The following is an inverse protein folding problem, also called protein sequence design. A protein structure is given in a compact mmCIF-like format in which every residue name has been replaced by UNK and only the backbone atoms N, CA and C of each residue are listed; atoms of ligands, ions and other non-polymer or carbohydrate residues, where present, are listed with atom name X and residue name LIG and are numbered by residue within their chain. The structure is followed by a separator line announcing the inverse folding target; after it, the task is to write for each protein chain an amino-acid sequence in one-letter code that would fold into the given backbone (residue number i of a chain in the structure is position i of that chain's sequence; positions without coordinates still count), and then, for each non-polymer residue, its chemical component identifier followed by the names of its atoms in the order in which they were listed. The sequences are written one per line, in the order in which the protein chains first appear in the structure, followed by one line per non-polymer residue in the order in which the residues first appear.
data_IF_317169504255
#
_entry.id   IF_317169504255
#
_cell.length_a   1.000
_cell.length_b   1.000
_cell.length_c   1.000
_cell.angle_alpha   90.00
_cell.angle_beta   90.00
_cell.angle_gamma   90.00
#
_symmetry.space_group_name_H-M   'P 1'
#
loop_
_entity.id
_entity.type
_entity.pdbx_description
1 polymer ?
#
# COMPACT_ATOMS: atom_id res chain seq x y z
N UNK A 1 -21.31 -13.58 -6.28
CA UNK A 1 -20.05 -13.44 -6.20
C UNK A 1 -19.67 -12.01 -7.12
N UNK A 2 -19.71 -10.67 -6.76
CA UNK A 2 -19.42 -9.63 -7.73
C UNK A 2 -17.67 -9.55 -8.10
N UNK A 3 -17.52 -9.72 -9.81
CA UNK A 3 -16.57 -9.83 -9.80
C UNK A 3 -15.60 -8.45 -9.47
N UNK A 4 -14.74 -9.13 -9.02
CA UNK A 4 -13.96 -7.74 -8.65
C UNK A 4 -13.02 -7.00 -9.93
N UNK A 5 -13.99 -6.10 -10.08
CA UNK A 5 -13.21 -5.61 -11.66
C UNK A 5 -12.09 -4.65 -10.99
N UNK A 6 -11.03 -4.99 -11.68
CA UNK A 6 -9.66 -4.23 -11.85
C UNK A 6 -10.67 -2.99 -12.71
N UNK A 7 -10.30 -1.65 -11.88
CA UNK A 7 -11.48 -0.33 -12.47
C UNK A 7 -10.12 -0.51 -13.83
N UNK A 8 -10.99 0.27 -15.19
CA UNK A 8 -10.02 1.14 -16.45
C UNK A 8 -9.82 2.28 -15.74
N UNK A 9 -8.58 2.68 -16.39
CA UNK A 9 -8.22 4.24 -16.10
C UNK A 9 -8.61 5.05 -16.92
N UNK A 10 -8.97 5.84 -16.89
CA UNK A 10 -9.72 7.33 -17.75
C UNK A 10 -8.46 7.39 -18.84
N UNK A 11 -9.35 7.26 -20.19
CA UNK A 11 -8.15 7.36 -21.51
C UNK A 11 -7.38 8.56 -21.72
N UNK A 12 -7.31 9.32 -20.75
CA UNK A 12 -6.94 10.94 -21.27
C UNK A 12 -5.52 10.72 -20.08
N UNK A 13 -5.67 9.87 -18.87
CA UNK A 13 -4.79 9.35 -17.92
C UNK A 13 -3.55 8.59 -17.93
N UNK A 14 -3.81 7.61 -19.36
CA UNK A 14 -3.54 6.05 -19.03
C UNK A 14 -1.96 6.18 -19.40
N UNK A 15 -1.59 7.22 -20.83
CA UNK A 15 -0.29 7.10 -20.99
C UNK A 15 0.41 7.17 -19.83
N UNK A 16 0.29 8.18 -19.04
CA UNK A 16 1.51 8.43 -17.62
C UNK A 16 1.35 7.22 -17.02
N UNK A 17 -0.21 6.97 -16.46
CA UNK A 17 -0.42 6.03 -15.17
C UNK A 17 0.67 4.70 -15.90
N UNK A 18 0.82 4.28 -17.11
CA UNK A 18 1.43 3.37 -17.85
C UNK A 18 3.01 3.57 -17.39
N UNK A 19 3.42 4.61 -17.69
CA UNK A 19 4.29 4.90 -17.57
C UNK A 19 5.04 4.51 -16.31
N UNK A 20 4.27 5.24 -14.69
CA UNK A 20 4.76 5.31 -13.81
C UNK A 20 3.98 4.28 -13.33
N UNK A 21 3.65 2.77 -13.60
CA UNK A 21 3.23 1.56 -13.41
C UNK A 21 4.72 0.83 -12.91
N UNK A 22 5.47 0.73 -14.49
CA UNK A 22 6.47 0.30 -14.33
C UNK A 22 7.80 0.68 -13.88
N UNK A 23 7.79 1.83 -13.44
CA UNK A 23 8.74 2.29 -11.75
C UNK A 23 8.04 1.93 -10.73
N UNK A 24 6.59 1.69 -10.24
CA UNK A 24 6.05 1.07 -8.93
C UNK A 24 6.09 -0.18 -8.90
N UNK A 25 6.07 -1.27 -9.78
CA UNK A 25 6.43 -2.74 -10.66
C UNK A 25 7.72 -2.82 -9.90
N UNK A 26 8.97 -2.14 -10.56
CA UNK A 26 10.27 -2.42 -9.92
C UNK A 26 10.51 -1.89 -8.28
N UNK A 27 9.97 -0.95 -7.83
CA UNK A 27 9.43 0.05 -6.62
C UNK A 27 9.15 -1.57 -5.87
N UNK A 28 7.94 -2.28 -6.30
CA UNK A 28 7.52 -3.28 -5.55
C UNK A 28 8.37 -4.60 -5.14
N UNK A 29 9.12 -4.34 -6.33
CA UNK A 29 10.72 -6.06 -6.06
C UNK A 29 12.00 -5.16 -5.03
N UNK A 30 11.72 -3.85 -4.63
CA UNK A 30 13.16 -3.74 -4.00
C UNK A 30 13.12 -4.82 -3.46
N UNK A 31 14.63 -4.70 -2.78
CA UNK A 31 15.19 -5.42 -1.23
C UNK A 31 14.70 -5.08 -0.32
N UNK A 32 14.78 -3.42 -0.33
CA UNK A 32 13.77 -3.20 1.19
C UNK A 32 12.65 -3.51 1.41
N UNK A 33 11.65 -3.40 0.26
CA UNK A 33 10.51 -4.20 0.40
C UNK A 33 10.95 -5.65 0.60
N UNK A 34 11.47 -6.35 -0.03
CA UNK A 34 10.83 -7.37 0.11
C UNK A 34 11.04 -8.14 1.48
N UNK A 35 12.45 -7.94 1.41
CA UNK A 35 13.80 -8.19 3.11
C UNK A 35 11.88 -7.48 4.31
N UNK A 36 11.83 -6.66 3.93
CA UNK A 36 11.36 -5.66 5.35
C UNK A 36 9.60 -6.93 5.26
N UNK A 37 9.23 -6.73 4.23
CA UNK A 37 7.91 -8.05 4.21
C UNK A 37 8.50 -9.44 4.83
N UNK A 38 9.52 -10.00 4.35
CA UNK A 38 9.81 -11.24 5.19
C UNK A 38 10.18 -11.23 6.56
N UNK A 39 10.64 -9.99 6.96
CA UNK A 39 11.03 -9.83 8.92
C UNK A 39 9.94 -10.11 9.19
N UNK A 40 9.19 -8.84 8.75
CA UNK A 40 7.61 -9.06 9.35
C UNK A 40 6.60 -10.14 9.17
N UNK A 41 6.74 -10.97 8.19
CA UNK A 41 5.96 -12.33 8.52
C UNK A 41 6.70 -13.57 9.20
N UNK A 42 8.26 -13.14 9.26
CA UNK A 42 8.34 -14.08 10.26
C UNK A 42 8.38 -13.67 11.96
N UNK A 43 7.98 -12.14 12.16
CA UNK A 43 8.46 -11.68 13.85
C UNK A 43 6.98 -11.73 14.14
N UNK A 44 6.89 -12.32 15.61
CA UNK A 44 5.31 -11.78 16.31
C UNK A 44 5.05 -10.23 16.60
N UNK A 45 3.88 -10.43 15.73
CA UNK A 45 3.26 -9.11 16.51
C UNK A 45 3.54 -8.85 17.76
N UNK A 46 3.44 -7.16 18.06
CA UNK A 46 3.17 -7.16 19.55
C UNK A 46 1.69 -7.12 19.93
N UNK A 47 1.82 -7.07 21.39
CA UNK A 47 0.35 -7.27 21.93
C UNK A 47 -0.72 -6.23 20.85
N UNK A 48 -0.29 -5.19 21.03
CA UNK A 48 -0.83 -4.08 20.71
C UNK A 48 -1.39 -4.06 19.01
N UNK A 49 -0.63 -4.43 18.48
CA UNK A 49 -0.62 -4.84 16.99
C UNK A 49 -1.12 -5.83 16.89
N UNK A 50 -1.44 -7.25 17.52
CA UNK A 50 -2.17 -8.51 17.44
C UNK A 50 -3.81 -7.79 18.09
N UNK A 51 -3.83 -7.30 18.56
CA UNK A 51 -4.88 -6.70 19.01
C UNK A 51 -5.85 -5.39 18.41
N UNK A 52 -4.74 -5.03 17.39
CA UNK A 52 -5.33 -3.88 16.68
C UNK A 52 -6.46 -4.68 15.76
N UNK A 53 -7.83 -3.23 15.57
CA UNK A 53 -8.91 -3.30 14.88
C UNK A 53 -8.94 -1.93 13.96
N UNK A 54 -9.39 -1.93 12.81
CA UNK A 54 -9.56 -1.06 11.96
C UNK A 54 -10.85 0.24 12.77
N UNK A 55 -11.53 0.05 13.22
CA UNK A 55 -11.87 0.80 14.03
C UNK A 55 -11.43 1.43 15.44
N UNK A 56 -10.38 0.82 16.02
CA UNK A 56 -9.26 1.37 16.95
C UNK A 56 -8.39 2.28 16.80
N UNK A 57 -8.05 1.65 15.13
CA UNK A 57 -6.95 2.09 14.54
C UNK A 57 -7.40 3.44 14.17
N UNK A 58 -8.55 4.08 13.39
CA UNK A 58 -8.68 5.38 13.61
C UNK A 58 -9.14 5.92 14.25
N UNK A 59 -9.22 5.77 15.88
CA UNK A 59 -8.90 6.40 16.91
C UNK A 59 -7.37 7.25 17.15
N UNK A 60 -6.64 6.02 16.23
CA UNK A 60 -4.94 6.51 16.64
C UNK A 60 -4.85 8.03 16.12
N UNK A 61 -3.88 8.60 16.55
CA UNK A 61 -3.78 9.93 15.93
C UNK A 61 -2.05 9.79 15.81
N UNK A 62 -1.59 10.18 14.60
CA UNK A 62 -0.04 9.91 14.25
C UNK A 62 1.11 10.35 15.56
N UNK A 63 0.81 10.49 17.21
CA UNK A 63 1.35 10.43 18.40
C UNK A 63 1.13 8.92 18.92
N UNK A 64 0.52 7.63 18.58
CA UNK A 64 0.52 6.98 19.37
C UNK A 64 1.74 6.39 19.00
N UNK A 65 2.07 5.33 20.13
CA UNK A 65 3.31 4.64 20.09
C UNK A 65 2.90 3.82 18.77
N UNK A 66 2.10 2.71 18.51
CA UNK A 66 1.93 2.16 17.51
C UNK A 66 2.24 2.92 15.60
N UNK A 67 1.29 4.01 15.74
CA UNK A 67 1.42 4.40 14.26
C UNK A 67 2.95 4.93 14.27
N UNK A 68 3.78 5.95 15.45
CA UNK A 68 4.78 5.94 15.46
C UNK A 68 6.16 4.69 15.06
N UNK A 69 5.36 3.78 15.60
CA UNK A 69 6.63 2.68 15.59
C UNK A 69 6.44 2.29 13.80
N UNK A 70 5.59 2.32 12.82
CA UNK A 70 5.52 1.87 11.78
C UNK A 70 6.06 2.82 10.93
N UNK A 71 5.75 4.68 11.19
CA UNK A 71 6.06 5.59 10.57
C UNK A 71 7.56 5.82 10.65
N UNK A 72 8.24 5.25 11.98
CA UNK A 72 9.48 5.34 11.79
C UNK A 72 10.88 3.76 11.06
N UNK A 73 9.94 3.18 11.12
CA UNK A 73 10.61 1.79 10.59
C UNK A 73 11.26 2.27 9.49
N UNK A 74 12.47 1.68 9.43
CA UNK A 74 13.55 1.79 8.12
C UNK A 74 12.80 1.93 6.11
N UNK A 75 11.63 0.80 6.35
CA UNK A 75 11.02 0.60 4.99
C UNK A 75 10.10 1.94 5.00
N UNK A 76 9.88 2.42 5.92
CA UNK A 76 8.68 3.76 6.25
C UNK A 76 9.37 4.94 5.65
N UNK A 77 10.57 5.09 6.25
CA UNK A 77 11.33 6.45 5.60
C UNK A 77 12.19 6.15 4.17
N UNK A 78 12.20 4.95 3.74
CA UNK A 78 12.63 4.56 2.32
C UNK A 78 11.45 4.71 1.51
N UNK A 79 10.09 4.75 1.84
CA UNK A 79 8.86 5.03 1.06
C UNK A 79 9.10 6.79 0.66
N UNK A 80 8.75 7.21 1.84
CA UNK A 80 9.13 8.35 1.89
C UNK A 80 10.13 9.66 1.18
N UNK A 81 11.17 8.77 1.40
CA UNK A 81 12.11 9.16 0.31
C UNK A 81 11.80 8.71 -1.30
N UNK A 82 10.72 8.12 -1.43
CA UNK A 82 9.89 8.00 -2.75
C UNK A 82 9.14 8.72 -3.29
N UNK A 83 8.32 9.58 -2.40
CA UNK A 83 7.47 10.29 -2.84
C UNK A 83 7.57 11.85 -3.85
N UNK A 84 7.07 11.68 -4.57
CA UNK A 84 6.81 12.75 -5.48
C UNK A 84 5.71 13.86 -5.71
N UNK A 85 5.39 14.53 -6.53
CA UNK A 85 4.56 14.99 -7.23
C UNK A 85 3.06 14.38 -7.81
N UNK A 86 3.45 13.66 -8.20
CA UNK A 86 2.47 12.26 -8.90
C UNK A 86 2.31 10.89 -7.94
N UNK A 87 3.27 10.72 -7.29
CA UNK A 87 3.10 9.18 -6.15
C UNK A 87 3.14 10.04 -4.95
N UNK A 88 1.68 10.00 -3.88
CA UNK A 88 1.78 10.79 -2.43
C UNK A 88 1.16 9.84 -1.54
N UNK A 89 0.73 8.47 -2.00
CA UNK A 89 0.49 7.42 -0.79
C UNK A 89 1.26 6.34 -1.09
N UNK A 90 2.18 5.87 0.14
CA UNK A 90 2.60 4.38 -0.31
C UNK A 90 2.38 3.36 0.94
N UNK A 91 1.86 2.37 1.27
CA UNK A 91 1.88 1.31 2.00
C UNK A 91 2.05 0.33 1.84
N UNK A 92 2.47 -0.84 2.61
CA UNK A 92 3.05 -1.83 2.70
C UNK A 92 2.57 -2.75 3.42
N UNK A 93 1.78 -4.37 3.18
CA UNK A 93 1.00 -4.94 4.08
C UNK A 93 1.81 -6.31 3.82
N UNK A 94 1.83 -7.14 5.10
CA UNK A 94 2.41 -8.43 5.14
C UNK A 94 1.23 -9.29 4.97
N UNK A 95 1.56 -10.61 4.91
CA UNK A 95 0.72 -11.97 4.02
C UNK A 95 -0.48 -11.87 5.13
N UNK A 96 -0.36 -11.05 6.49
CA UNK A 96 -1.76 -11.26 7.36
C UNK A 96 -2.84 -9.76 6.89
N UNK A 97 -1.98 -9.06 6.31
CA UNK A 97 -3.05 -7.91 5.47
C UNK A 97 -2.74 -6.48 6.86
N UNK A 98 -2.03 -6.95 7.74
CA UNK A 98 -1.25 -5.79 8.69
C UNK A 98 0.10 -5.06 8.15
N UNK A 99 -0.08 -3.86 8.46
CA UNK A 99 0.88 -2.99 8.19
C UNK A 99 2.26 -2.81 8.57
N UNK A 100 2.93 -3.01 7.70
CA UNK A 100 4.61 -3.35 7.76
C UNK A 100 5.37 -2.09 8.06
N UNK A 101 4.60 -1.17 6.42
CA UNK A 101 5.15 0.50 6.45
C UNK A 101 4.14 1.37 6.27
N UNK A 102 4.59 2.37 5.92
CA UNK A 102 3.73 3.52 5.22
C UNK A 102 4.87 5.14 5.07
N UNK A 103 4.21 5.42 4.12
CA UNK A 103 4.65 6.87 3.74
C UNK A 103 4.02 8.10 4.81
N UNK A 104 2.77 7.86 5.18
CA UNK A 104 1.96 8.31 5.95
C UNK A 104 0.65 7.61 6.41
N UNK A 105 0.19 7.93 7.62
CA UNK A 105 -1.14 6.48 8.75
C UNK A 105 -2.13 6.64 7.51
N UNK A 106 -2.13 5.06 7.35
CA UNK A 106 -3.32 4.98 6.83
C UNK A 106 -4.39 5.09 7.02
N UNK A 107 -6.12 5.11 6.74
CA UNK A 107 -7.11 5.11 6.95
C UNK A 107 -7.40 3.55 7.48
N UNK A 108 -6.62 2.47 7.51
CA UNK A 108 -7.28 1.09 7.65
C UNK A 108 -6.11 0.48 7.92
N UNK A 109 -5.65 -0.32 9.24
CA UNK A 109 -4.96 -1.28 9.57
C UNK A 109 -4.50 -2.25 9.03
N UNK A 110 -5.80 -3.10 8.85
CA UNK A 110 -5.97 -3.79 8.26
C UNK A 110 -6.52 -3.81 6.94
N UNK A 111 -5.90 -4.84 5.27
CA UNK A 111 -6.21 -4.66 4.49
C UNK A 111 -6.37 -6.14 3.89
N UNK A 112 -6.30 -7.22 4.49
CA UNK A 112 -6.93 -8.59 4.38
C UNK A 112 -8.90 -8.27 4.15
N UNK A 113 -9.24 -9.03 3.08
CA UNK A 113 -10.58 -8.62 2.54
C UNK A 113 -11.19 -7.60 1.46
N UNK A 114 -10.06 -6.78 1.58
CA UNK A 114 -9.83 -5.83 0.16
C UNK A 114 -9.14 -5.93 -0.96
N UNK A 115 -9.85 -6.04 -1.94
CA UNK A 115 -8.98 -6.38 -3.39
C UNK A 115 -7.60 -5.52 -3.42
N UNK A 116 -7.19 -4.56 -3.03
CA UNK A 116 -6.08 -3.85 -2.86
C UNK A 116 -5.13 -4.49 -2.67
N UNK A 117 -5.44 -5.73 -1.23
CA UNK A 117 -4.72 -6.50 -0.59
C UNK A 117 -4.90 -7.94 -1.28
N UNK A 118 -6.29 -8.37 -1.42
CA UNK A 118 -6.37 -9.61 -1.62
C UNK A 118 -6.05 -10.48 -2.70
N UNK A 119 -5.84 -9.35 -4.29
CA UNK A 119 -5.89 -9.43 -5.26
C UNK A 119 -3.93 -10.01 -5.44
N UNK A 120 -3.37 -9.13 -4.95
CA UNK A 120 -1.94 -9.19 -4.80
C UNK A 120 -1.56 -10.64 -4.49
N UNK A 121 -2.09 -10.97 -3.23
CA UNK A 121 -1.49 -12.24 -2.50
C UNK A 121 -1.89 -12.88 -3.41
N UNK A 122 -2.59 -13.17 -4.26
CA UNK A 122 -3.01 -13.84 -5.54
C UNK A 122 -1.87 -14.11 -6.44
N UNK A 123 -1.12 -13.37 -6.60
CA UNK A 123 -0.04 -12.92 -7.63
C UNK A 123 -0.25 -11.72 -8.70
N UNK A 124 -1.82 -11.40 -8.65
CA UNK A 124 -2.61 -10.28 -9.58
C UNK A 124 -2.11 -8.68 -9.14
N UNK A 125 -1.84 -7.64 -10.19
CA UNK A 125 -1.68 -5.93 -9.79
C UNK A 125 -3.45 -5.83 -9.62
N UNK A 126 -3.63 -5.24 -9.01
CA UNK A 126 -4.85 -4.43 -8.17
C UNK A 126 -4.82 -3.04 -8.75
N UNK A 127 -5.76 -2.48 -9.78
CA UNK A 127 -5.52 -1.15 -10.39
C UNK A 127 -7.19 -0.60 -9.57
N UNK A 128 -7.49 0.19 -8.72
CA UNK A 128 -8.40 0.92 -8.14
C UNK A 128 -9.45 2.08 -9.36
N UNK A 129 -10.36 2.16 -8.91
CA UNK A 129 -11.14 3.57 -9.32
C UNK A 129 -10.56 4.49 -8.75
N UNK A 130 -10.83 5.53 -9.86
CA UNK A 130 -11.11 6.92 -9.89
C UNK A 130 -11.31 7.26 -8.63
N UNK A 131 -10.66 7.95 -7.50
CA UNK A 131 -11.75 8.12 -6.28
C UNK A 131 -10.92 9.39 -5.54
N UNK A 132 -11.90 9.88 -4.29
CA UNK A 132 -11.06 10.87 -3.78
C UNK A 132 -10.63 9.94 -2.70
N UNK A 133 -9.21 10.25 -2.33
CA UNK A 133 -8.61 9.99 -0.65
C UNK A 133 -8.88 10.58 0.30
N UNK A 134 -10.09 10.29 1.43
CA UNK A 134 -10.35 10.36 2.74
C UNK A 134 -9.08 11.12 2.99
N UNK A 135 -7.68 10.12 3.23
CA UNK A 135 -6.77 10.71 4.33
C UNK A 135 -6.11 11.89 3.72
N UNK A 136 -6.09 11.93 2.42
CA UNK A 136 -5.27 13.46 1.48
C UNK A 136 -6.08 14.38 0.92
N UNK A 137 -7.62 14.31 0.78
CA UNK A 137 -8.59 15.12 0.04
C UNK A 137 -8.15 15.15 -1.35
N UNK A 138 -7.53 14.53 -1.76
CA UNK A 138 -7.18 14.26 -3.46
C UNK A 138 -7.70 13.48 -4.58
N UNK A 139 -8.07 13.73 -5.24
CA UNK A 139 -8.52 12.53 -6.07
C UNK A 139 -7.38 11.75 -6.56
N UNK A 140 -7.23 10.47 -6.18
CA UNK A 140 -6.53 9.27 -7.12
C UNK A 140 -6.67 8.13 -7.42
N UNK A 141 -5.86 7.81 -8.25
CA UNK A 141 -6.02 6.34 -8.77
C UNK A 141 -4.87 4.97 -7.80
N UNK A 142 -5.76 4.58 -7.37
CA UNK A 142 -4.62 3.64 -6.41
C UNK A 142 -4.33 2.30 -7.47
N UNK A 143 -3.03 1.76 -7.08
CA UNK A 143 -2.38 0.41 -7.86
C UNK A 143 -1.76 -0.37 -6.79
N UNK A 144 -2.25 -1.50 -6.72
CA UNK A 144 -1.87 -2.55 -5.88
C UNK A 144 -0.69 -4.04 -6.46
N UNK A 145 0.46 -4.02 -5.82
CA UNK A 145 1.28 -4.93 -6.48
C UNK A 145 1.35 -6.08 -4.95
N UNK A 146 2.13 -7.36 -5.80
CA UNK A 146 2.35 -8.18 -5.27
C UNK A 146 3.71 -8.00 -4.49
N UNK A 147 3.94 -8.10 -3.44
CA UNK A 147 5.51 -8.07 -2.93
C UNK A 147 6.08 -9.86 -3.03
N UNK A 148 6.77 -9.99 -4.04
CA UNK A 148 7.18 -11.30 -4.16
C UNK A 148 8.94 -12.08 -3.78
N UNK A 149 8.63 -13.21 -3.00
CA UNK A 149 9.64 -13.50 -2.42
C UNK A 149 10.08 -15.35 -3.81
N UNK A 150 11.15 -15.18 -4.74
CA UNK A 150 11.01 -16.10 -5.32
C UNK A 150 9.34 -16.53 -6.46
N UNK A 151 9.15 -15.63 -6.23
CA UNK A 151 7.51 -15.60 -7.34
C UNK A 151 6.86 -16.05 -6.60
N UNK A 152 6.42 -16.03 -4.89
CA UNK A 152 5.66 -16.20 -4.33
C UNK A 152 5.03 -15.05 -3.74
N UNK A 153 3.80 -14.42 -3.81
CA UNK A 153 3.15 -13.73 -2.89
C UNK A 153 3.56 -13.62 -1.54
N UNK A 154 4.19 -12.93 -1.01
CA UNK A 154 4.18 -12.55 0.30
C UNK A 154 3.73 -11.68 1.47
N UNK A 155 2.96 -10.46 0.72
CA UNK A 155 2.62 -9.12 1.17
C UNK A 155 2.16 -8.31 -0.03
N UNK A 156 1.73 -7.14 0.13
CA UNK A 156 1.48 -6.34 -0.78
C UNK A 156 1.79 -4.94 -0.82
N UNK A 157 1.77 -4.28 -1.57
CA UNK A 157 2.46 -2.37 -1.62
C UNK A 157 1.43 -2.01 -2.58
N UNK A 158 1.16 -1.15 -1.84
CA UNK A 158 -0.04 0.01 -2.75
C UNK A 158 0.51 1.22 -2.93
N UNK A 159 -0.04 1.95 -4.03
CA UNK A 159 0.67 3.36 -4.08
C UNK A 159 -0.49 4.12 -4.53
N UNK A 160 -0.26 5.42 -4.46
CA UNK A 160 -1.65 6.31 -4.79
C UNK A 160 -1.48 7.14 -5.79
N UNK A 161 -1.95 7.80 -6.69
CA UNK A 161 -1.31 8.67 -7.86
C UNK A 161 -2.56 9.51 -7.88
N UNK A 162 -1.65 10.84 -7.84
CA UNK A 162 -2.98 11.85 -7.69
C UNK A 162 -3.40 12.11 -9.33
N UNK A 163 -4.71 12.21 -9.99
CA UNK A 163 -5.13 11.76 -10.64
C UNK A 163 -4.77 13.03 -11.99
N UNK A 164 -4.85 14.37 -10.77
CA UNK A 164 -4.52 15.89 -11.81
C UNK A 164 -3.16 15.71 -12.15
N UNK A 165 -2.16 15.21 -11.99
CA UNK A 165 -0.89 14.42 -12.73
C UNK A 165 -0.56 13.76 -13.42
N UNK A 166 -1.82 12.72 -13.80
CA UNK A 166 -1.72 11.83 -14.71
C UNK A 166 -2.70 12.68 -16.06
N UNK A 167 -3.42 13.53 -15.69
CA UNK A 167 -3.96 14.02 -17.62
C UNK A 167 -2.93 14.48 -17.87
#
# INVERSE_FOLDING_TARGET
MGAVAVAEVPPEMKGKFDARVKQLEALSADPHVVDAVKAYNASTPSPEAASMTNEKWHELNVFDPLVRSVYKAPLSEFLRAKRDDVVIKMFVSGANGGKVAFDAKTEFWMHKGMPKHDLPMQGKVWTGPLTQDHTTGQQMIQIGFPVLDHGKPIGSVVFGMRADKLR
#
